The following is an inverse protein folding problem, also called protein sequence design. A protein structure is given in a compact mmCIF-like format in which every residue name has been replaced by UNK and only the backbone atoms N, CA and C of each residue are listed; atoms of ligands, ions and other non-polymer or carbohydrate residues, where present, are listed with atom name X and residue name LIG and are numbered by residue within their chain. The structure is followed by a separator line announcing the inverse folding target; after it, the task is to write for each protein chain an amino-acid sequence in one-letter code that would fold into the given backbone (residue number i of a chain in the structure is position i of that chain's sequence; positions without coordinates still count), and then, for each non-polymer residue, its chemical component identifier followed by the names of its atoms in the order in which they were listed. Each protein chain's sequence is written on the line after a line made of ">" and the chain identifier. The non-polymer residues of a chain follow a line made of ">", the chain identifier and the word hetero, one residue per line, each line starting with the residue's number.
data_IF_125149879925
#
_entry.id   IF_125149879925
#
_cell.length_a   1.000
_cell.length_b   1.000
_cell.length_c   1.000
_cell.angle_alpha   90.00
_cell.angle_beta   90.00
_cell.angle_gamma   90.00
#
_symmetry.space_group_name_H-M   'P 1'
#
loop_
_entity.id
_entity.type
_entity.pdbx_description
1 polymer ?
#
# COMPACT_ATOMS: atom_id res chain seq x y z
N UNK A 1 -20.33 62.77 35.06
CA UNK A 1 -20.82 61.20 34.50
C UNK A 1 -21.03 61.36 32.98
N UNK A 2 -20.42 60.70 32.34
CA UNK A 2 -20.06 60.36 30.92
C UNK A 2 -19.47 59.07 30.41
N UNK A 3 -19.51 58.25 31.46
CA UNK A 3 -18.54 56.87 31.20
C UNK A 3 -19.26 55.71 30.66
N UNK A 4 -21.06 56.00 30.57
CA UNK A 4 -21.71 54.93 29.60
C UNK A 4 -21.67 55.04 28.24
N UNK A 5 -20.85 55.92 27.28
CA UNK A 5 -20.70 56.01 25.85
C UNK A 5 -19.80 55.33 25.62
N UNK A 6 -18.69 55.57 26.67
CA UNK A 6 -17.24 54.93 26.19
C UNK A 6 -17.17 53.20 26.28
N UNK A 7 -18.19 52.14 26.85
CA UNK A 7 -18.32 51.41 26.64
C UNK A 7 -18.88 50.17 25.76
N UNK A 8 -20.36 51.21 25.20
CA UNK A 8 -20.85 50.79 24.24
C UNK A 8 -20.18 50.91 22.73
N UNK A 9 -19.11 52.09 22.39
CA UNK A 9 -18.29 51.98 21.39
C UNK A 9 -16.99 50.84 21.75
N UNK A 10 -17.19 50.37 22.56
CA UNK A 10 -15.73 49.40 22.67
C UNK A 10 -16.05 48.64 22.27
N UNK A 11 -17.92 47.90 22.50
CA UNK A 11 -18.33 46.78 22.15
C UNK A 11 -18.66 46.50 20.60
N UNK A 12 -19.28 47.72 20.49
CA UNK A 12 -19.55 47.75 18.46
C UNK A 12 -17.79 47.93 17.74
N UNK A 13 -17.04 47.95 18.11
CA UNK A 13 -15.59 48.19 17.71
C UNK A 13 -14.98 46.39 17.56
N UNK A 14 -15.65 45.67 18.72
CA UNK A 14 -15.07 44.54 18.90
C UNK A 14 -16.02 43.30 17.92
N UNK A 15 -17.22 43.90 17.49
CA UNK A 15 -18.28 42.96 16.94
C UNK A 15 -18.30 43.29 15.31
N UNK A 16 -17.14 44.62 14.92
CA UNK A 16 -17.04 44.81 13.54
C UNK A 16 -15.68 43.99 12.87
N UNK A 17 -14.80 42.92 13.55
CA UNK A 17 -14.02 42.62 13.39
C UNK A 17 -14.06 40.62 13.56
N UNK A 18 -15.30 40.59 13.42
CA UNK A 18 -15.52 39.18 13.25
C UNK A 18 -16.58 38.31 12.45
N UNK A 19 -16.43 38.97 11.18
CA UNK A 19 -17.26 38.63 10.08
C UNK A 19 -16.59 39.07 8.48
N UNK A 20 -14.88 38.61 8.39
CA UNK A 20 -14.07 38.64 7.36
C UNK A 20 -13.22 37.40 7.47
N UNK A 21 -13.51 36.24 7.42
CA UNK A 21 -12.53 35.24 7.04
C UNK A 21 -13.28 34.71 5.80
N UNK A 22 -12.69 34.97 4.71
CA UNK A 22 -13.07 34.46 3.21
C UNK A 22 -12.15 32.85 3.54
N UNK A 23 -13.31 32.00 3.31
CA UNK A 23 -12.83 30.60 3.23
C UNK A 23 -11.60 29.91 2.98
N UNK A 24 -11.24 29.94 3.65
CA UNK A 24 -9.85 29.27 3.77
C UNK A 24 -10.64 27.78 3.70
N UNK A 25 -11.14 27.00 2.09
CA UNK A 25 -10.81 25.82 1.86
C UNK A 25 -9.65 24.99 1.93
N UNK A 26 -9.83 24.61 2.98
CA UNK A 26 -8.40 23.46 3.53
C UNK A 26 -8.59 22.66 2.25
N UNK A 27 -8.30 23.37 0.80
CA UNK A 27 -7.42 21.95 -0.03
C UNK A 27 -6.64 21.75 0.95
N UNK A 28 -7.00 20.29 1.39
CA UNK A 28 -5.92 19.43 1.79
C UNK A 28 -5.16 19.24 0.51
N UNK A 29 -3.98 19.74 0.18
CA UNK A 29 -3.09 19.17 -0.62
C UNK A 29 -2.91 17.53 -0.36
N UNK A 30 -3.68 16.81 -1.42
CA UNK A 30 -3.76 15.58 -1.50
C UNK A 30 -2.44 15.33 -2.26
N UNK A 31 -1.57 15.23 -1.73
CA UNK A 31 -0.20 14.56 -1.34
C UNK A 31 -0.62 13.91 -2.94
N UNK A 32 -0.05 13.46 -3.79
CA UNK A 32 -0.13 12.94 -4.77
C UNK A 32 0.53 11.06 -4.32
N UNK A 33 -0.07 10.34 -3.81
CA UNK A 33 0.79 9.14 -3.15
C UNK A 33 1.27 8.46 -4.33
N UNK A 34 3.02 9.14 -3.73
CA UNK A 34 3.75 8.41 -4.74
C UNK A 34 3.80 6.94 -4.90
N UNK A 35 4.27 6.39 -5.79
CA UNK A 35 3.95 4.69 -5.86
C UNK A 35 5.40 4.37 -5.28
N UNK A 36 5.08 3.90 -3.86
CA UNK A 36 6.20 3.25 -2.90
C UNK A 36 6.65 2.13 -3.46
N UNK A 37 7.42 1.94 -5.01
CA UNK A 37 7.83 0.71 -5.06
C UNK A 37 9.62 0.96 -5.15
N UNK A 38 10.19 0.14 -4.88
CA UNK A 38 11.73 0.25 -4.70
C UNK A 38 12.08 0.09 -6.51
N UNK A 39 12.39 0.50 -7.22
CA UNK A 39 12.28 0.41 -8.84
C UNK A 39 11.39 2.02 -9.53
N UNK A 40 10.59 2.59 -8.75
CA UNK A 40 9.80 4.20 -8.86
C UNK A 40 11.15 5.15 -8.82
N UNK A 41 12.70 4.93 -9.23
CA UNK A 41 13.14 5.68 -8.63
C UNK A 41 13.26 7.38 -9.32
N UNK A 42 12.51 7.87 -9.90
CA UNK A 42 12.16 9.23 -10.35
C UNK A 42 10.74 9.35 -9.65
N UNK A 43 10.30 8.86 -8.89
CA UNK A 43 9.00 9.38 -8.04
C UNK A 43 7.47 9.11 -8.87
N UNK A 44 7.49 8.87 -10.30
CA UNK A 44 7.14 9.43 -10.80
C UNK A 44 5.45 8.35 -11.45
N UNK A 45 5.53 7.67 -10.34
CA UNK A 45 4.21 6.59 -10.30
C UNK A 45 4.30 5.44 -11.42
N UNK A 46 5.32 5.51 -12.11
CA UNK A 46 5.30 4.35 -13.77
C UNK A 46 6.64 3.96 -13.41
N UNK A 47 7.07 2.37 -12.90
CA UNK A 47 8.13 2.27 -13.09
C UNK A 47 8.33 1.82 -15.45
N UNK A 48 9.19 2.31 -15.53
CA UNK A 48 9.83 2.50 -16.61
C UNK A 48 10.90 2.79 -17.29
N UNK A 49 11.25 2.96 -18.47
CA UNK A 49 12.70 2.86 -18.97
C UNK A 49 12.98 4.89 -18.31
N UNK A 50 12.32 5.77 -17.84
CA UNK A 50 12.80 6.29 -17.24
C UNK A 50 13.57 6.64 -15.73
N UNK A 51 13.15 5.53 -14.73
CA UNK A 51 13.73 5.13 -13.92
C UNK A 51 14.96 4.58 -14.14
N UNK A 52 15.43 3.87 -15.01
CA UNK A 52 16.57 3.68 -15.63
C UNK A 52 17.63 4.24 -15.69
N UNK A 53 17.18 5.48 -16.53
CA UNK A 53 17.65 6.20 -16.72
C UNK A 53 18.24 7.21 -15.63
N UNK A 54 16.97 7.46 -14.84
CA UNK A 54 17.55 8.23 -13.61
C UNK A 54 18.50 7.58 -12.79
N UNK A 55 18.33 5.93 -12.35
CA UNK A 55 18.99 5.14 -11.20
C UNK A 55 20.65 5.61 -12.21
N UNK A 56 20.74 5.41 -13.45
CA UNK A 56 21.99 5.48 -14.18
C UNK A 56 22.67 7.11 -13.53
N UNK A 57 21.75 8.58 -13.88
CA UNK A 57 22.29 9.24 -13.76
C UNK A 57 22.53 9.79 -12.35
N UNK A 58 21.92 8.90 -11.21
CA UNK A 58 22.88 8.87 -9.95
C UNK A 58 24.08 8.47 -9.88
N UNK A 59 23.83 7.15 -10.49
CA UNK A 59 25.29 6.46 -10.48
C UNK A 59 26.52 7.34 -10.63
N UNK A 60 26.53 7.79 -12.06
CA UNK A 60 26.86 9.23 -12.32
C UNK A 60 27.46 10.74 -11.57
N UNK A 61 26.42 10.53 -10.84
CA UNK A 61 26.23 11.87 -9.91
C UNK A 61 25.96 13.01 -10.63
N UNK A 62 25.08 13.13 -11.42
CA UNK A 62 23.91 14.18 -12.45
C UNK A 62 22.83 14.21 -12.05
N UNK A 63 22.52 13.84 -11.14
CA UNK A 63 21.13 13.82 -9.94
C UNK A 63 21.56 13.00 -8.27
N UNK A 64 20.62 13.82 -7.98
CA UNK A 64 20.31 12.85 -6.33
C UNK A 64 20.10 11.97 -6.03
N UNK A 65 20.49 11.32 -5.05
CA UNK A 65 19.89 9.94 -4.67
C UNK A 65 18.57 9.96 -4.10
N UNK A 66 17.57 8.93 -4.79
CA UNK A 66 15.87 8.85 -3.62
C UNK A 66 16.35 7.76 -3.23
N UNK A 67 15.18 7.23 -2.21
CA UNK A 67 15.07 6.39 -1.66
C UNK A 67 14.50 4.51 -2.18
N UNK A 68 14.07 5.41 -3.38
CA UNK A 68 13.12 4.23 -4.61
C UNK A 68 14.26 3.74 -5.60
N UNK A 69 14.97 4.52 -5.20
CA UNK A 69 16.17 3.93 -7.06
C UNK A 69 17.10 2.76 -5.96
N UNK A 70 17.17 2.43 -4.92
CA UNK A 70 17.69 1.00 -4.64
C UNK A 70 16.78 -0.22 -5.03
N UNK A 71 16.38 -0.09 -5.86
CA UNK A 71 15.15 -1.28 -6.82
C UNK A 71 15.14 -3.11 -6.10
N UNK A 72 16.89 -3.03 -6.03
CA UNK A 72 16.80 -4.71 -5.18
C UNK A 72 17.42 -4.96 -4.02
N UNK A 73 17.05 -3.39 -3.24
CA UNK A 73 17.25 -3.29 -1.99
C UNK A 73 18.50 -3.94 -1.17
N UNK A 74 19.49 -3.54 -1.63
CA UNK A 74 20.74 -4.02 -0.74
C UNK A 74 21.71 -2.96 -0.37
N UNK A 75 20.79 -2.01 -0.36
CA UNK A 75 21.28 -0.36 0.37
C UNK A 75 22.23 0.66 0.16
N UNK A 76 22.45 0.22 -1.39
CA UNK A 76 22.84 0.84 -2.39
C UNK A 76 22.73 1.06 -3.71
N UNK A 77 22.43 2.65 -4.15
CA UNK A 77 22.12 2.66 -5.59
C UNK A 77 23.05 2.31 -6.58
N UNK A 78 23.22 1.49 -7.71
CA UNK A 78 24.24 0.72 -8.17
C UNK A 78 23.45 0.26 -9.60
N UNK A 79 23.92 -0.70 -10.55
CA UNK A 79 23.92 -0.93 -12.02
C UNK A 79 22.83 -1.97 -11.36
N UNK A 80 23.01 -2.70 -10.22
CA UNK A 80 22.34 -3.90 -9.88
C UNK A 80 20.62 -3.66 -9.94
N UNK A 81 20.22 -1.85 -9.16
CA UNK A 81 19.48 -1.62 -9.62
C UNK A 81 18.81 -1.18 -10.97
N UNK A 82 19.77 -1.15 -11.70
CA UNK A 82 18.85 -0.71 -12.87
C UNK A 82 18.75 -2.12 -13.33
N UNK A 83 19.37 -3.09 -13.20
CA UNK A 83 18.82 -4.79 -13.77
C UNK A 83 17.80 -5.06 -13.05
N UNK A 84 17.64 -5.14 -12.14
CA UNK A 84 16.30 -4.82 -11.14
C UNK A 84 14.74 -4.29 -11.90
N UNK A 85 15.34 -2.64 -11.88
CA UNK A 85 13.69 -2.05 -12.78
C UNK A 85 13.32 -2.69 -14.14
N UNK A 86 14.91 -3.23 -14.85
CA UNK A 86 14.70 -3.49 -16.07
C UNK A 86 14.06 -4.97 -16.22
N UNK A 87 13.87 -5.91 -14.80
CA UNK A 87 13.42 -7.07 -15.15
C UNK A 87 12.02 -6.72 -14.28
N UNK A 88 11.64 -5.61 -13.59
CA UNK A 88 10.17 -5.03 -12.65
C UNK A 88 9.56 -4.63 -14.20
N UNK A 89 10.27 -3.91 -14.97
CA UNK A 89 9.50 -3.49 -16.64
C UNK A 89 8.66 -4.51 -17.29
N UNK A 90 9.97 -5.83 -17.52
CA UNK A 90 9.58 -6.71 -18.28
C UNK A 90 8.83 -7.84 -17.63
N UNK A 91 8.21 -7.64 -16.56
CA UNK A 91 7.89 -8.45 -15.52
C UNK A 91 7.96 -10.11 -15.25
N UNK A 92 9.21 -9.95 -14.88
CA UNK A 92 10.06 -10.75 -15.00
C UNK A 92 11.42 -10.98 -13.25
N UNK A 93 10.70 -10.15 -12.73
CA UNK A 93 11.60 -9.56 -11.11
C UNK A 93 11.08 -11.06 -10.00
N UNK A 94 12.37 -11.13 -9.72
CA UNK A 94 12.27 -12.51 -8.79
C UNK A 94 11.72 -12.01 -7.59
N UNK A 95 11.92 -10.98 -7.59
CA UNK A 95 11.32 -10.54 -6.31
C UNK A 95 10.98 -8.62 -6.62
N UNK A 96 9.85 -8.23 -5.36
CA UNK A 96 9.52 -7.23 -5.74
C UNK A 96 9.64 -6.28 -4.18
N UNK A 97 10.37 -5.01 -3.87
CA UNK A 97 9.99 -4.44 -2.56
C UNK A 97 9.20 -3.11 -2.48
N UNK A 98 8.57 -3.00 -1.39
CA UNK A 98 7.66 -1.45 -1.16
C UNK A 98 7.40 -1.15 -0.18
N UNK A 99 6.83 -0.06 -0.06
CA UNK A 99 6.22 0.56 1.22
C UNK A 99 4.68 -0.22 1.08
N UNK A 100 4.51 -0.94 2.31
CA UNK A 100 3.24 -0.62 2.96
C UNK A 100 2.00 -0.05 3.57
N UNK A 101 1.17 -0.08 3.59
CA UNK A 101 0.43 0.74 3.84
C UNK A 101 0.36 1.10 5.96
N UNK A 102 1.20 0.57 6.26
CA UNK A 102 1.76 0.47 8.17
C UNK A 102 2.85 0.65 7.99
N UNK A 103 3.44 1.65 6.82
CA UNK A 103 5.00 2.45 6.28
C UNK A 103 6.01 1.25 7.08
N UNK A 104 6.18 0.17 6.71
CA UNK A 104 6.98 -1.00 6.85
C UNK A 104 7.54 -1.40 5.32
N UNK A 105 8.19 -1.36 5.19
CA UNK A 105 9.16 -2.44 3.79
C UNK A 105 9.41 -3.90 4.32
N UNK A 106 8.72 -4.03 2.48
CA UNK A 106 8.27 -5.37 2.67
C UNK A 106 8.52 -5.66 1.52
N UNK A 107 9.45 -7.08 1.27
CA UNK A 107 9.98 -7.88 0.05
C UNK A 107 9.01 -8.82 -0.06
N UNK A 108 8.43 -8.99 -1.39
CA UNK A 108 8.03 -10.32 -2.08
C UNK A 108 8.50 -10.85 -2.93
N UNK A 109 8.49 -12.29 -3.18
CA UNK A 109 8.91 -12.98 -4.04
C UNK A 109 7.60 -13.23 -5.09
N UNK A 110 8.74 -13.16 -6.01
CA UNK A 110 7.72 -13.28 -7.30
C UNK A 110 7.47 -14.84 -7.90
N UNK A 111 7.09 -15.40 -8.84
CA UNK A 111 5.52 -14.61 -9.04
C UNK A 111 4.88 -14.87 -8.14
N UNK A 112 3.41 -14.39 -7.25
CA UNK A 112 2.73 -14.83 -6.04
C UNK A 112 1.38 -15.51 -6.70
N UNK A 113 1.33 -16.94 -6.63
CA UNK A 113 0.66 -17.72 -6.58
C UNK A 113 -0.10 -17.89 -5.81
N UNK A 114 0.21 -18.03 -4.91
CA UNK A 114 -0.80 -18.62 -3.38
C UNK A 114 -1.15 -17.83 -2.21
N UNK A 115 -2.51 -17.04 -2.14
CA UNK A 115 -2.51 -15.80 -1.36
C UNK A 115 -3.19 -15.94 0.25
N UNK A 116 -2.88 -16.50 1.39
CA UNK A 116 -3.74 -15.39 2.52
C UNK A 116 -4.41 -14.55 2.06
N UNK A 117 -5.97 -14.30 2.21
CA UNK A 117 -6.36 -13.40 2.30
C UNK A 117 -7.07 -13.15 3.92
N UNK A 118 -6.42 -11.79 4.10
CA UNK A 118 -6.69 -11.48 5.77
C UNK A 118 -8.03 -10.72 6.49
N UNK A 119 -8.35 -10.22 5.28
CA UNK A 119 -9.79 -9.15 5.41
C UNK A 119 -10.47 -9.11 3.98
N UNK A 120 -11.82 -9.05 4.74
CA UNK A 120 -12.81 -8.87 3.02
C UNK A 120 -12.43 -8.16 2.27
N UNK A 121 -11.97 -6.72 2.52
CA UNK A 121 -11.41 -5.61 1.49
C UNK A 121 -10.45 -6.30 0.68
N UNK A 122 -9.37 -6.90 0.74
CA UNK A 122 -8.32 -7.53 0.41
C UNK A 122 -8.56 -8.85 -0.82
N UNK A 123 -9.68 -9.58 -0.15
CA UNK A 123 -10.25 -10.11 -0.63
C UNK A 123 -11.32 -9.96 -2.04
N UNK A 124 -11.93 -8.81 -2.09
CA UNK A 124 -12.33 -7.98 -3.05
C UNK A 124 -11.53 -7.29 -4.07
N UNK A 125 -10.74 -6.92 -3.50
CA UNK A 125 -9.36 -6.48 -4.56
C UNK A 125 -8.60 -7.47 -5.13
N UNK A 126 -8.43 -8.85 -4.66
CA UNK A 126 -7.58 -9.26 -5.47
C UNK A 126 -8.86 -9.69 -6.49
N UNK A 127 -10.48 -9.78 -6.15
CA UNK A 127 -11.26 -10.86 -6.84
C UNK A 127 -10.43 -9.70 -8.21
N UNK A 128 -11.20 -8.60 -7.67
CA UNK A 128 -11.42 -7.27 -8.94
C UNK A 128 -10.11 -7.65 -9.67
N UNK A 129 -9.43 -7.73 -9.26
CA UNK A 129 -7.77 -7.70 -9.82
C UNK A 129 -7.78 -9.30 -10.85
N UNK A 130 -8.66 -9.93 -10.84
CA UNK A 130 -8.48 -11.03 -11.18
C UNK A 130 -7.78 -12.13 -10.99
N UNK A 131 -7.58 -12.61 -9.67
CA UNK A 131 -6.47 -12.80 -8.83
C UNK A 131 -7.23 -13.97 -8.00
N UNK A 132 -8.71 -14.10 -8.11
CA UNK A 132 -9.33 -15.10 -6.85
C UNK A 132 -8.93 -16.16 -6.82
N UNK A 133 -8.19 -17.32 -8.50
CA UNK A 133 -8.00 -18.14 -8.19
C UNK A 133 -6.63 -18.59 -7.39
N UNK A 134 -5.83 -17.70 -6.75
CA UNK A 134 -4.56 -17.58 -6.24
C UNK A 134 -4.82 -17.75 -4.73
N UNK A 135 -6.40 -17.52 -4.20
CA UNK A 135 -6.57 -17.36 -2.94
C UNK A 135 -6.70 -18.89 -2.52
N UNK A 136 -6.33 -19.14 -1.65
CA UNK A 136 -5.80 -20.89 -0.86
C UNK A 136 -6.03 -20.48 0.97
N UNK A 137 -6.79 -18.98 1.34
CA UNK A 137 -6.97 -19.13 2.76
C UNK A 137 -7.85 -17.47 3.08
N UNK A 138 -8.57 -17.74 3.71
CA UNK A 138 -9.68 -16.08 3.79
C UNK A 138 -9.66 -16.02 5.30
N UNK A 139 -10.23 -14.96 5.37
CA UNK A 139 -11.03 -14.40 6.83
C UNK A 139 -12.40 -14.78 6.81
N UNK A 140 -12.86 -14.53 8.18
CA UNK A 140 -13.85 -15.31 8.47
C UNK A 140 -15.32 -14.71 8.05
N UNK A 141 -15.01 -13.40 7.34
CA UNK A 141 -16.62 -12.90 6.83
C UNK A 141 -16.01 -12.99 5.08
N UNK A 142 -15.33 -13.35 4.58
CA UNK A 142 -15.60 -13.45 3.03
C UNK A 142 -16.11 -15.23 2.98
N UNK A 143 -17.28 -15.44 2.16
CA UNK A 143 -18.54 -16.19 2.70
C UNK A 143 -19.27 -16.76 1.57
N UNK A 144 -19.49 -14.94 0.37
CA UNK A 144 -20.21 -15.30 -0.71
C UNK A 144 -19.92 -15.83 -1.50
N UNK A 145 -20.46 -17.29 -2.25
CA UNK A 145 -19.98 -17.80 -3.35
C UNK A 145 -20.45 -17.27 -4.43
N UNK A 146 -21.59 -16.39 -4.55
CA UNK A 146 -21.94 -15.73 -5.63
C UNK A 146 -20.56 -14.87 -6.17
N UNK A 147 -19.87 -13.53 -4.96
CA UNK A 147 -19.25 -12.50 -5.17
C UNK A 147 -17.70 -13.68 -5.10
N UNK A 148 -17.67 -14.87 -4.71
CA UNK A 148 -16.57 -15.23 -4.24
C UNK A 148 -16.38 -16.41 -4.66
N UNK A 149 -16.73 -17.36 -5.84
CA UNK A 149 -16.85 -18.68 -6.05
C UNK A 149 -16.21 -19.40 -5.87
N UNK A 150 -16.54 -20.22 -4.93
CA UNK A 150 -15.36 -21.80 -4.17
C UNK A 150 -14.75 -21.06 -2.73
N UNK A 151 -15.11 -20.00 -2.49
CA UNK A 151 -14.60 -19.54 -0.88
C UNK A 151 -15.14 -20.67 0.23
N UNK A 152 -16.51 -21.59 0.29
CA UNK A 152 -16.89 -22.53 1.03
C UNK A 152 -15.40 -23.68 1.08
N UNK A 153 -14.79 -23.74 -0.17
CA UNK A 153 -13.86 -24.62 -0.11
C UNK A 153 -12.58 -24.26 0.26
N UNK A 154 -12.47 -23.08 0.95
CA UNK A 154 -11.50 -22.06 1.29
C UNK A 154 -11.14 -22.18 3.14
N UNK A 155 -9.87 -22.58 3.57
CA UNK A 155 -10.18 -22.26 5.19
C UNK A 155 -10.08 -21.08 5.34
N UNK A 156 -10.84 -21.03 6.52
CA UNK A 156 -10.58 -19.70 7.59
C UNK A 156 -9.68 -19.65 8.09
N UNK A 157 -8.47 -18.68 7.99
CA UNK A 157 -7.30 -18.20 8.58
C UNK A 157 -7.18 -17.03 9.63
N UNK A 158 -8.35 -16.04 9.46
CA UNK A 158 -8.25 -15.04 10.45
C UNK A 158 -9.69 -15.31 11.12
N UNK A 159 -9.63 -15.05 12.47
CA UNK A 159 -10.97 -15.43 13.48
C UNK A 159 -12.08 -13.86 13.72
N UNK A 160 -12.99 -14.02 14.15
CA UNK A 160 -13.40 -12.59 13.99
C UNK A 160 -13.09 -11.89 15.27
N UNK A 161 -12.86 -12.14 15.78
CA UNK A 161 -12.32 -11.51 17.00
C UNK A 161 -11.71 -9.97 16.95
N UNK A 162 -10.40 -9.83 16.00
CA UNK A 162 -9.88 -8.82 15.91
C UNK A 162 -9.40 -9.21 14.42
N UNK A 163 -8.65 -7.96 13.67
CA UNK A 163 -8.56 -8.27 12.45
C UNK A 163 -6.89 -8.95 11.97
N UNK A 164 -6.33 -9.04 13.51
CA UNK A 164 -4.64 -9.55 13.50
C UNK A 164 -4.66 -11.01 14.12
N UNK A 165 -5.94 -11.46 14.34
CA UNK A 165 -6.52 -12.91 15.14
C UNK A 165 -6.51 -14.28 14.49
N UNK A 166 -4.97 -14.47 13.25
CA UNK A 166 -4.58 -15.27 12.77
C UNK A 166 -4.64 -17.05 13.29
N UNK A 167 -5.32 -17.69 12.53
CA UNK A 167 -5.06 -19.42 12.77
C UNK A 167 -3.72 -19.69 12.45
N UNK A 168 -2.53 -19.44 12.74
CA UNK A 168 -1.09 -19.34 12.39
C UNK A 168 -0.75 -20.55 12.01
N UNK A 169 -1.09 -22.35 12.78
CA UNK A 169 -0.88 -23.53 12.11
C UNK A 169 -1.63 -23.24 10.78
N UNK A 170 -3.00 -23.41 10.82
CA UNK A 170 -3.18 -23.06 9.28
C UNK A 170 -3.25 -22.05 8.34
N UNK A 171 -2.68 -20.94 8.44
CA UNK A 171 -1.26 -20.56 7.47
C UNK A 171 -0.50 -21.14 7.34
N UNK A 172 0.51 -21.75 7.98
CA UNK A 172 1.92 -22.49 7.41
C UNK A 172 1.35 -23.54 7.04
N UNK A 173 0.68 -24.15 7.25
CA UNK A 173 0.06 -25.73 6.42
C UNK A 173 -0.28 -25.13 4.91
N UNK A 174 -0.90 -24.25 4.61
CA UNK A 174 -1.22 -23.96 3.25
C UNK A 174 -0.24 -23.34 2.36
N UNK A 175 0.84 -23.05 3.09
CA UNK A 175 2.23 -22.45 2.39
C UNK A 175 2.38 -21.48 1.54
N UNK A 176 1.24 -20.11 2.08
CA UNK A 176 1.24 -19.42 0.84
C UNK A 176 2.74 -18.61 0.59
N UNK A 177 2.59 -17.57 -0.40
CA UNK A 177 3.78 -16.88 -1.12
C UNK A 177 3.70 -15.58 0.00
N UNK A 178 2.42 -14.90 0.03
CA UNK A 178 1.64 -13.86 1.41
C UNK A 178 0.74 -13.88 1.71
N UNK A 179 1.05 -13.65 3.39
CA UNK A 179 -0.32 -12.69 3.88
C UNK A 179 -0.45 -11.15 3.46
N UNK A 180 -1.61 -11.53 2.57
CA UNK A 180 -2.38 -10.27 2.42
C UNK A 180 -3.58 -9.69 3.77
N UNK A 181 -3.44 -8.49 4.07
CA UNK A 181 -4.10 -7.89 5.25
C UNK A 181 -4.15 -6.47 5.59
N UNK A 182 -5.46 -5.81 5.70
CA UNK A 182 -5.79 -4.54 5.94
C UNK A 182 -4.65 -4.03 7.42
N UNK A 183 -4.06 -2.64 6.96
CA UNK A 183 -3.58 -1.62 8.16
C UNK A 183 -4.47 -1.09 8.82
N UNK A 184 -5.04 -1.44 10.02
CA UNK A 184 -5.50 -1.20 11.46
C UNK A 184 -4.82 -0.73 12.78
N UNK A 185 -5.05 0.90 12.80
CA UNK A 185 -4.21 1.17 14.42
C UNK A 185 -4.35 0.62 15.55
N UNK A 186 -4.18 -0.33 15.48
CA UNK A 186 -4.74 -1.49 16.62
C UNK A 186 -3.74 -2.39 16.93
N UNK A 187 -3.44 -3.21 18.35
CA UNK A 187 -2.39 -3.69 18.61
C UNK A 187 -2.37 -5.19 17.75
N UNK A 188 -1.50 -5.66 17.55
CA UNK A 188 -1.77 -7.49 17.00
C UNK A 188 -0.26 -7.56 15.84
N UNK A 189 -0.36 -5.89 14.77
CA UNK A 189 0.00 -6.55 13.42
C UNK A 189 1.36 -7.06 13.73
N UNK A 190 2.27 -6.39 15.03
CA UNK A 190 3.58 -6.57 15.38
C UNK A 190 3.76 -7.95 15.58
N UNK A 191 3.21 -9.07 15.91
CA UNK A 191 2.59 -10.09 17.06
C UNK A 191 2.82 -11.29 15.44
N UNK A 192 1.62 -10.50 14.79
CA UNK A 192 1.64 -11.55 13.21
C UNK A 192 2.79 -11.72 12.12
N UNK A 193 3.72 -9.90 12.45
CA UNK A 193 4.84 -10.21 11.33
C UNK A 193 5.72 -10.54 12.07
N UNK A 194 5.77 -10.76 13.37
CA UNK A 194 6.72 -11.50 13.94
C UNK A 194 6.67 -13.19 14.26
N UNK A 195 5.37 -13.53 13.50
CA UNK A 195 5.55 -14.59 13.63
C UNK A 195 5.21 -15.75 12.10
N UNK A 196 4.82 -14.68 11.11
CA UNK A 196 5.26 -15.67 9.97
C UNK A 196 6.56 -14.67 8.85
N UNK A 197 7.07 -13.66 9.53
CA UNK A 197 8.42 -13.26 8.82
C UNK A 197 9.10 -13.92 9.14
N UNK A 198 10.21 -14.43 8.79
CA UNK A 198 10.44 -13.79 6.98
C UNK A 198 10.23 -15.05 6.38
N UNK A 199 9.63 -16.35 6.62
CA UNK A 199 8.83 -17.51 5.75
C UNK A 199 7.70 -17.07 4.92
N UNK A 200 6.90 -16.31 5.40
CA UNK A 200 5.89 -15.76 4.81
C UNK A 200 5.65 -14.20 5.18
N UNK A 201 6.03 -13.31 4.07
CA UNK A 201 5.93 -12.24 3.85
C UNK A 201 4.34 -11.11 3.88
N UNK A 202 4.28 -10.81 5.16
CA UNK A 202 2.94 -9.95 5.75
C UNK A 202 2.41 -8.67 4.90
N UNK A 203 2.23 -8.43 3.74
CA UNK A 203 1.80 -7.46 2.80
C UNK A 203 0.32 -6.69 3.96
N UNK A 204 0.79 -5.20 4.43
CA UNK A 204 -0.60 -4.46 4.83
C UNK A 204 -0.84 -3.58 3.37
N UNK A 205 -1.84 -4.01 2.96
CA UNK A 205 -2.64 -2.68 1.64
C UNK A 205 -4.00 -1.97 2.56
N UNK A 206 -4.10 -0.85 2.12
CA UNK A 206 -5.38 0.05 2.07
C UNK A 206 -6.26 0.12 0.99
N UNK A 207 -7.48 -1.40 0.88
CA UNK A 207 -8.63 -0.65 0.00
C UNK A 207 -9.32 -0.04 0.65
N UNK A 208 -9.81 0.61 2.07
CA UNK A 208 -11.09 1.22 2.49
C UNK A 208 -10.93 2.81 1.91
N UNK A 209 -9.86 3.28 2.38
CA UNK A 209 -9.85 4.57 2.06
C UNK A 209 -10.11 4.88 0.34
N UNK A 210 -10.29 5.90 0.07
CA UNK A 210 -10.90 6.31 -1.33
C UNK A 210 -9.29 7.41 -1.61
N UNK A 211 -8.50 7.36 -0.74
CA UNK A 211 -7.18 8.36 -0.97
C UNK A 211 -6.36 7.76 -1.56
N UNK A 212 -6.00 6.20 -1.04
CA UNK A 212 -4.78 5.89 -0.89
C UNK A 212 -5.52 4.08 -1.65
N UNK A 213 -6.65 4.32 -2.16
CA UNK A 213 -7.36 3.02 -2.69
C UNK A 213 -6.04 2.58 -4.30
N UNK A 214 -5.66 4.00 -4.71
CA UNK A 214 -5.51 3.74 -6.15
C UNK A 214 -3.97 3.89 -6.21
N UNK A 215 -3.31 4.05 -5.15
CA UNK A 215 -1.93 3.43 -5.07
C UNK A 215 -1.68 2.61 -4.59
N UNK A 216 -2.80 2.10 -3.69
CA UNK A 216 -2.49 0.57 -3.55
C UNK A 216 -3.11 -0.81 -3.82
N UNK A 217 -3.70 -0.64 -5.18
CA UNK A 217 -4.23 -0.97 -5.92
C UNK A 217 -3.19 -0.84 -7.42
N UNK A 218 -2.30 0.26 -7.33
CA UNK A 218 -1.23 0.19 -8.67
C UNK A 218 -0.07 -0.45 -8.08
N UNK A 219 0.11 -0.85 -6.23
CA UNK A 219 0.81 -1.39 -5.80
C UNK A 219 0.66 -2.90 -6.00
N UNK A 220 -0.74 -3.76 -6.08
CA UNK A 220 -0.71 -5.04 -6.42
C UNK A 220 -0.52 -5.20 -8.14
N UNK A 221 -0.79 -4.34 -8.98
CA UNK A 221 -0.89 -4.07 -10.59
C UNK A 221 0.46 -4.49 -11.19
N UNK A 222 1.64 -4.15 -10.89
CA UNK A 222 2.76 -4.43 -11.08
C UNK A 222 3.09 -5.42 -12.37
N UNK A 223 2.32 -5.55 -13.39
CA UNK A 223 2.21 -6.32 -14.68
C UNK A 223 2.98 -6.06 -15.63
N UNK A 224 3.58 -7.01 -15.85
CA UNK A 224 4.39 -6.63 -17.56
C UNK A 224 3.74 -6.09 -18.44
N UNK A 225 3.78 -4.82 -18.98
CA UNK A 225 2.78 -4.25 -19.73
C UNK A 225 2.32 -4.68 -21.22
N UNK A 226 2.85 -6.81 -21.26
CA UNK A 226 2.48 -6.82 -22.58
C UNK A 226 2.15 -8.36 -22.28
N UNK A 227 0.92 -8.39 -21.23
CA UNK A 227 -0.31 -9.62 -21.43
C UNK A 227 -1.17 -8.83 -21.63
N UNK A 228 -0.83 -8.07 -22.84
CA UNK A 228 -2.94 -8.34 -23.42
C UNK A 228 -3.04 -10.09 -24.27
N UNK A 229 -3.16 -10.89 -23.05
CA UNK A 229 -3.73 -11.63 -23.73
C UNK A 229 -5.11 -12.10 -24.24
N UNK A 230 -5.64 -12.40 -25.30
CA UNK A 230 -6.75 -12.15 -26.18
C UNK A 230 -7.42 -12.73 -25.87
#
# INVERSE_FOLDING_TARGET
>A
MKTKNRFLTAIVLCALFLVTLPGVGIATAQEDETLDIYGNANEDDIIDMRDLTFTARMILRLEDETELADANYDGRVSVADMTQIGLIILGRESKLTLVDSADRIVTVNKPVERIVSGHVLDSEAVKLLGAWDRVVGRDTYTADEILFPGVSDLPVCVGPMTHYDAYYETVFELDPDIFLTFYMPIPGLDDLVDTFEPDIPVVCLNFEDPATLVGNIKKTEIRPQYRRKR
#
